data_IF_584973658163
#
_entry.id   IF_584973658163
#
_cell.length_a   1.000
_cell.length_b   1.000
_cell.length_c   1.000
_cell.angle_alpha   90.00
_cell.angle_beta   90.00
_cell.angle_gamma   90.00
#
_symmetry.space_group_name_H-M   'P 1'
#
loop_
_entity.id
_entity.type
_entity.pdbx_description
1 polymer ?
#
# COMPACT_ATOMS: atom_id res chain seq x y z
N UNK A 1 28.46 -25.13 -6.50
CA UNK A 1 27.98 -23.94 -7.31
C UNK A 1 28.48 -23.38 -5.66
N UNK A 2 28.36 -21.82 -5.88
CA UNK A 2 28.94 -21.35 -4.30
C UNK A 2 27.74 -21.15 -3.92
N UNK A 3 27.77 -21.34 -2.64
CA UNK A 3 26.70 -20.92 -1.49
C UNK A 3 26.36 -19.51 -1.88
N UNK A 4 27.07 -18.49 -2.62
CA UNK A 4 26.38 -17.24 -2.39
C UNK A 4 25.62 -16.72 -3.98
N UNK A 5 25.79 -17.78 -4.33
CA UNK A 5 25.04 -17.37 -5.77
C UNK A 5 23.30 -17.93 -5.71
N UNK A 6 23.46 -19.28 -4.68
CA UNK A 6 22.04 -19.66 -3.43
C UNK A 6 21.46 -18.75 -3.29
N UNK A 7 22.24 -17.76 -2.78
CA UNK A 7 21.78 -16.69 -1.84
C UNK A 7 21.22 -15.56 -2.44
N UNK A 8 21.94 -15.47 -3.53
CA UNK A 8 21.66 -14.23 -4.55
C UNK A 8 20.13 -14.58 -5.17
N UNK A 9 20.29 -15.99 -5.76
CA UNK A 9 19.27 -16.05 -6.60
C UNK A 9 17.48 -16.30 -5.17
N UNK A 10 17.80 -16.88 -3.78
CA UNK A 10 16.78 -16.92 -2.79
C UNK A 10 16.04 -15.27 -2.72
N UNK A 11 16.95 -14.34 -2.52
CA UNK A 11 16.91 -13.02 -2.50
C UNK A 11 15.88 -12.44 -3.19
N UNK A 12 16.22 -13.07 -4.84
CA UNK A 12 15.50 -11.95 -5.88
C UNK A 12 14.17 -13.13 -6.25
N UNK A 13 14.53 -14.35 -5.95
CA UNK A 13 13.11 -15.42 -5.80
C UNK A 13 11.68 -14.47 -5.03
N UNK A 14 12.76 -14.41 -3.42
CA UNK A 14 12.01 -13.48 -2.49
C UNK A 14 11.10 -12.14 -2.83
N UNK A 15 11.56 -11.18 -3.38
CA UNK A 15 11.30 -9.81 -4.51
C UNK A 15 10.42 -10.20 -5.13
N UNK A 16 10.90 -11.15 -6.41
CA UNK A 16 9.67 -11.19 -7.51
C UNK A 16 8.23 -11.68 -6.73
N UNK A 17 8.29 -12.65 -5.55
CA UNK A 17 6.97 -13.20 -4.83
C UNK A 17 6.41 -11.69 -4.63
N UNK A 18 6.90 -10.95 -3.52
CA UNK A 18 6.14 -10.05 -3.27
C UNK A 18 5.58 -8.76 -4.04
N UNK A 19 6.39 -8.93 -5.10
CA UNK A 19 6.20 -7.86 -6.34
C UNK A 19 4.37 -8.60 -7.28
N UNK A 20 4.22 -9.47 -7.02
CA UNK A 20 3.48 -10.47 -7.69
C UNK A 20 2.29 -10.40 -6.97
N UNK A 21 2.46 -10.53 -5.67
CA UNK A 21 1.65 -10.46 -4.18
C UNK A 21 1.07 -9.41 -4.61
N UNK A 22 1.74 -8.32 -4.63
CA UNK A 22 1.16 -6.62 -4.67
C UNK A 22 0.36 -6.51 -6.02
N UNK A 23 0.40 -7.35 -7.20
CA UNK A 23 -0.21 -6.71 -8.41
C UNK A 23 -1.10 -7.52 -8.16
N UNK A 24 -1.38 -8.84 -7.64
CA UNK A 24 -2.60 -9.45 -7.54
C UNK A 24 -3.86 -8.19 -6.33
N UNK A 25 -3.21 -7.77 -5.83
CA UNK A 25 -3.80 -6.44 -4.39
C UNK A 25 -4.43 -5.73 -5.34
N UNK A 26 -3.71 -4.73 -6.09
CA UNK A 26 -3.34 -3.78 -7.37
C UNK A 26 -4.57 -4.19 -8.30
N UNK A 27 -4.72 -5.53 -8.98
CA UNK A 27 -5.64 -5.93 -9.72
C UNK A 27 -6.67 -5.96 -9.22
N UNK A 28 -7.27 -6.84 -7.95
CA UNK A 28 -8.24 -6.85 -7.31
C UNK A 28 -8.67 -5.25 -6.87
N UNK A 29 -8.41 -4.33 -6.20
CA UNK A 29 -8.53 -3.17 -5.82
C UNK A 29 -9.19 -2.42 -7.28
N UNK A 30 -8.64 -2.78 -8.40
CA UNK A 30 -8.96 -2.02 -9.29
C UNK A 30 -10.30 -2.29 -9.86
N UNK A 31 -10.46 -3.16 -9.86
CA UNK A 31 -11.93 -4.26 -10.80
C UNK A 31 -12.73 -3.81 -9.60
N UNK A 32 -12.59 -4.08 -8.04
CA UNK A 32 -13.47 -3.86 -7.35
C UNK A 32 -13.94 -2.74 -7.34
N UNK A 33 -13.15 -1.17 -7.71
CA UNK A 33 -13.10 -0.05 -7.08
C UNK A 33 -13.81 0.59 -8.54
N UNK A 34 -13.59 -0.37 -9.54
CA UNK A 34 -14.35 0.53 -11.20
C UNK A 34 -15.72 -0.17 -10.97
N UNK A 35 -16.12 -1.30 -10.12
CA UNK A 35 -17.20 -1.56 -10.39
C UNK A 35 -18.08 -0.49 -9.23
N UNK A 36 -17.95 -0.39 -7.67
CA UNK A 36 -18.11 0.14 -6.82
C UNK A 36 -18.65 1.74 -7.65
N UNK A 37 -17.05 2.41 -8.26
CA UNK A 37 -17.32 3.60 -9.04
C UNK A 37 -18.81 3.80 -9.92
N UNK A 38 -18.75 2.74 -11.07
CA UNK A 38 -19.62 2.59 -12.00
C UNK A 38 -21.07 2.24 -11.78
N UNK A 39 -21.16 1.68 -11.05
CA UNK A 39 -22.61 1.22 -10.16
C UNK A 39 -22.76 2.17 -9.27
N UNK A 40 -21.85 2.64 -8.35
CA UNK A 40 -22.40 3.68 -7.20
C UNK A 40 -23.08 5.19 -7.99
N UNK A 41 -22.51 5.65 -9.12
CA UNK A 41 -22.27 6.62 -10.06
C UNK A 41 -23.85 6.57 -10.74
N UNK A 42 -23.59 5.38 -11.62
CA UNK A 42 -24.59 5.12 -12.36
C UNK A 42 -26.38 4.99 -11.51
N UNK A 43 -25.97 4.41 -10.38
CA UNK A 43 -27.37 4.43 -9.15
C UNK A 43 -27.80 5.69 -8.88
N UNK A 44 -26.60 6.34 -8.09
CA UNK A 44 -27.13 7.78 -8.14
C UNK A 44 -27.59 8.57 -9.05
N UNK A 45 -27.31 8.79 -10.19
CA UNK A 45 -27.47 9.18 -11.24
C UNK A 45 -29.42 8.34 -11.98
N UNK A 46 -29.54 7.65 -11.56
CA UNK A 46 -30.78 6.65 -11.78
C UNK A 46 -32.06 7.25 -11.05
N UNK A 47 -31.28 7.29 -9.48
CA UNK A 47 -32.00 7.54 -8.54
C UNK A 47 -32.77 9.14 -8.78
N UNK A 48 -32.03 9.83 -8.83
CA UNK A 48 -32.14 11.52 -9.27
C UNK A 48 -33.32 11.52 -10.54
N UNK A 49 -32.95 10.85 -11.74
CA UNK A 49 -33.85 10.86 -12.56
C UNK A 49 -35.29 10.30 -12.14
N UNK A 50 -35.30 9.60 -11.70
CA UNK A 50 -36.46 8.65 -11.44
C UNK A 50 -37.17 8.81 -10.04
N UNK A 51 -36.94 9.71 -9.38
CA UNK A 51 -37.78 9.69 -7.99
C UNK A 51 -38.14 11.70 -8.08
N UNK A 52 -39.11 11.51 -7.27
CA UNK A 52 -39.10 13.58 -7.29
C UNK A 52 -39.14 13.15 -5.46
N UNK A 53 -38.18 14.56 -5.19
CA UNK A 53 -38.22 15.22 -3.90
C UNK A 53 -37.22 14.00 -3.53
N UNK A 54 -36.22 13.62 -3.72
CA UNK A 54 -34.85 13.06 -3.33
C UNK A 54 -34.49 14.27 -2.10
N UNK A 55 -33.85 13.67 -1.01
CA UNK A 55 -33.33 14.32 -0.23
C UNK A 55 -31.88 14.16 -0.19
N UNK A 56 -31.34 15.83 -0.57
CA UNK A 56 -30.51 15.98 -1.01
C UNK A 56 -29.17 15.75 0.08
N UNK A 57 -29.62 15.34 1.60
CA UNK A 57 -28.82 14.94 2.36
C UNK A 57 -28.74 13.49 2.15
N UNK A 58 -29.39 12.57 1.30
CA UNK A 58 -29.39 11.52 1.13
C UNK A 58 -28.65 11.08 0.00
N UNK A 59 -28.46 11.61 -0.86
CA UNK A 59 -27.47 11.93 -2.00
C UNK A 59 -26.09 11.81 -1.68
N UNK A 60 -25.81 13.28 -0.96
CA UNK A 60 -24.17 13.66 -0.57
C UNK A 60 -23.93 12.25 0.46
N UNK A 61 -25.08 11.81 0.84
CA UNK A 61 -24.18 10.54 1.85
C UNK A 61 -24.21 9.22 0.99
N UNK A 62 -24.95 9.03 0.43
CA UNK A 62 -24.45 7.95 -1.11
C UNK A 62 -23.42 8.64 -1.74
N UNK A 63 -22.67 9.33 -2.52
CA UNK A 63 -21.55 9.85 -2.78
C UNK A 63 -20.34 9.87 -2.04
N UNK A 64 -20.42 10.49 -0.55
CA UNK A 64 -19.38 10.23 0.25
C UNK A 64 -19.14 8.68 0.24
N UNK A 65 -19.88 7.65 0.63
CA UNK A 65 -20.36 5.94 0.79
C UNK A 65 -19.30 5.73 -0.46
N UNK A 66 -19.66 6.08 -1.83
CA UNK A 66 -18.98 5.81 -3.37
C UNK A 66 -17.37 6.22 -3.25
N UNK A 67 -17.22 7.00 -2.74
CA UNK A 67 -15.80 7.56 -2.97
C UNK A 67 -14.74 6.87 -1.31
N UNK A 68 -15.57 7.09 -0.66
CA UNK A 68 -14.58 6.77 0.75
C UNK A 68 -14.27 5.40 1.01
N UNK A 69 -14.92 4.52 0.19
CA UNK A 69 -14.45 2.95 -0.36
C UNK A 69 -13.08 2.95 -0.74
N UNK A 70 -12.93 3.78 -1.72
CA UNK A 70 -11.52 3.48 -2.78
C UNK A 70 -10.59 4.42 -1.67
N UNK A 71 -11.12 5.54 -1.24
CA UNK A 71 -10.01 6.29 -0.65
C UNK A 71 -8.86 5.77 0.43
N UNK A 72 -9.48 4.89 0.92
CA UNK A 72 -9.36 4.35 2.31
C UNK A 72 -8.75 3.10 2.09
N UNK A 73 -9.33 2.34 1.13
CA UNK A 73 -8.42 1.05 0.42
C UNK A 73 -7.63 1.36 0.09
N UNK A 74 -7.83 2.89 -0.95
CA UNK A 74 -6.40 3.17 -2.11
C UNK A 74 -5.28 3.44 -0.72
N UNK A 75 -5.38 4.17 0.28
CA UNK A 75 -4.23 4.30 1.30
C UNK A 75 -3.51 2.86 1.90
N UNK A 76 -4.05 2.05 2.26
CA UNK A 76 -4.02 0.88 2.50
C UNK A 76 -3.02 0.02 1.37
N UNK A 77 -3.39 0.44 0.02
CA UNK A 77 -2.84 -0.11 -0.62
C UNK A 77 -1.75 0.68 -1.43
N UNK A 78 -1.33 1.60 -0.75
CA UNK A 78 -0.43 2.50 -1.31
C UNK A 78 0.69 2.54 0.08
N UNK A 79 0.82 1.97 1.62
CA UNK A 79 1.41 1.90 2.27
C UNK A 79 1.90 0.20 1.79
N UNK A 80 0.98 -0.63 1.09
CA UNK A 80 1.38 -2.14 1.03
C UNK A 80 2.58 -1.75 -0.50
N UNK A 81 2.26 -0.85 -1.55
CA UNK A 81 3.10 -0.39 -2.78
C UNK A 81 4.28 0.31 -2.20
N UNK A 82 4.56 0.83 -0.67
CA UNK A 82 5.62 1.61 -0.52
C UNK A 82 6.48 0.37 0.16
N UNK A 83 6.08 -0.55 0.95
CA UNK A 83 6.20 -1.83 2.14
C UNK A 83 7.23 -2.68 0.73
N UNK A 84 6.80 -2.66 -0.36
CA UNK A 84 7.25 -3.98 -1.82
C UNK A 84 7.71 -3.32 -2.21
N UNK A 85 8.01 -1.99 -2.82
CA UNK A 85 9.42 -1.37 -3.54
C UNK A 85 10.68 -0.07 -2.53
N UNK A 86 10.51 -0.44 -1.13
CA UNK A 86 11.01 0.23 -0.63
C UNK A 86 12.63 0.31 -0.85
N UNK A 87 13.05 -0.64 -0.89
CA UNK A 87 14.40 -1.10 -1.50
C UNK A 87 14.72 -0.34 -3.06
N UNK A 88 13.75 -0.23 -3.92
CA UNK A 88 13.93 0.55 -5.00
C UNK A 88 13.36 1.80 -5.18
N UNK A 89 13.01 2.55 -3.79
CA UNK A 89 12.57 3.81 -3.51
C UNK A 89 14.43 4.72 -2.81
N UNK A 90 14.90 5.20 -3.41
CA UNK A 90 16.30 5.10 -3.00
C UNK A 90 16.27 6.00 -1.53
N UNK A 91 15.19 7.00 -1.58
CA UNK A 91 15.16 8.17 -0.47
C UNK A 91 14.74 6.82 0.65
N UNK A 92 14.23 5.85 0.26
CA UNK A 92 13.95 5.13 1.37
C UNK A 92 14.76 4.03 2.16
N UNK A 93 15.73 3.49 0.87
CA UNK A 93 16.91 2.50 0.96
C UNK A 93 17.91 3.62 1.90
N UNK A 94 17.97 5.09 1.78
CA UNK A 94 19.34 5.79 2.47
C UNK A 94 18.94 5.77 3.99
N UNK A 95 17.51 6.23 3.88
CA UNK A 95 16.70 6.33 5.57
C UNK A 95 17.25 5.31 6.41
N UNK A 96 16.71 4.02 5.65
CA UNK A 96 17.10 2.62 6.19
C UNK A 96 18.19 2.30 6.69
N UNK A 97 19.16 2.27 5.49
CA UNK A 97 20.05 1.93 5.71
C UNK A 97 20.93 3.50 7.03
N UNK A 98 20.89 4.25 7.09
CA UNK A 98 21.00 5.44 8.09
C UNK A 98 20.62 4.88 9.35
N UNK A 99 18.93 4.30 9.54
CA UNK A 99 19.05 3.87 11.09
C UNK A 99 19.81 2.63 11.46
N UNK A 100 19.94 1.81 10.39
CA UNK A 100 20.86 0.69 10.49
C UNK A 100 21.91 0.94 11.23
N UNK A 101 22.73 2.09 10.76
CA UNK A 101 23.55 2.62 11.00
C UNK A 101 23.55 3.07 12.55
N UNK A 102 22.80 3.97 12.94
CA UNK A 102 22.53 4.58 14.25
C UNK A 102 22.53 3.65 15.01
N UNK A 103 21.72 2.66 15.25
CA UNK A 103 21.34 1.79 15.43
C UNK A 103 23.15 0.87 16.21
N UNK A 104 23.63 0.23 15.40
CA UNK A 104 24.87 -0.39 15.01
C UNK A 104 25.79 0.09 16.35
N UNK A 105 25.97 1.63 15.79
CA UNK A 105 26.53 2.85 16.68
C UNK A 105 26.04 2.39 18.35
N UNK A 106 24.87 2.58 18.49
CA UNK A 106 24.18 2.90 19.64
C UNK A 106 24.69 1.24 20.71
N UNK A 107 24.22 0.39 19.99
CA UNK A 107 25.02 -0.99 20.40
C UNK A 107 26.11 -1.24 20.75
N UNK A 108 27.23 -0.36 19.64
CA UNK A 108 28.96 -0.83 20.02
C UNK A 108 29.73 -0.23 21.13
N UNK A 109 28.79 1.54 21.41
CA UNK A 109 28.72 2.68 22.10
C UNK A 109 28.15 1.73 23.45
N UNK A 110 26.86 1.28 23.62
CA UNK A 110 26.63 0.42 25.35
C UNK A 110 27.23 -0.88 25.68
N UNK A 111 27.94 -1.43 24.37
CA UNK A 111 28.92 -2.60 24.97
C UNK A 111 30.17 -1.72 25.58
N UNK A 112 30.60 -0.74 24.82
CA UNK A 112 31.56 -0.01 25.43
C UNK A 112 31.62 0.37 26.75
N UNK A 113 30.29 1.16 27.34
CA UNK A 113 30.11 1.50 28.29
C UNK A 113 29.65 0.78 29.46
N UNK A 114 29.45 -0.96 29.44
CA UNK A 114 29.34 -1.67 29.82
C UNK A 114 30.52 -2.59 30.64
N UNK A 115 31.58 -2.39 29.53
CA UNK A 115 33.22 -3.19 29.87
C UNK A 115 34.22 -2.06 30.98
N UNK A 116 33.62 -0.68 30.83
CA UNK A 116 34.31 0.25 31.80
C UNK A 116 33.87 0.31 33.05
#
# INVERSE_FOLDING_TARGET
>A
MDNGSIEAYKRAQKRVKKIKGFYRHLTIYLIANTIILVEGLWGINFLEMNTANIDPAFVEWLIWNVFSVPILWGIGLFLHGIRVFSSQIPILKQWEENQIRRYMEQEENQKNNTLV
#
